data_IF_808745476988
#
_entry.id   IF_808745476988
#
_cell.length_a   1.000
_cell.length_b   1.000
_cell.length_c   1.000
_cell.angle_alpha   90.00
_cell.angle_beta   90.00
_cell.angle_gamma   90.00
#
_symmetry.space_group_name_H-M   'P 1'
#
loop_
_entity.id
_entity.type
_entity.pdbx_description
1 polymer ?
#
# COMPACT_ATOMS: atom_id res chain seq x y z
N UNK A 1 35.91 -5.56 39.37
CA UNK A 1 34.70 -5.22 39.82
C UNK A 1 33.40 -5.79 39.32
N UNK A 2 32.89 -7.51 39.78
CA UNK A 2 31.92 -7.77 38.96
C UNK A 2 30.59 -6.69 39.14
N UNK A 3 30.12 -5.67 37.82
CA UNK A 3 28.98 -5.05 37.96
C UNK A 3 27.87 -6.04 38.23
N UNK A 4 27.00 -6.17 39.69
CA UNK A 4 26.06 -7.06 39.65
C UNK A 4 25.28 -6.19 38.89
N UNK A 5 24.84 -6.72 37.70
CA UNK A 5 23.24 -6.12 37.36
C UNK A 5 22.08 -6.83 37.87
N UNK A 6 21.38 -5.78 39.00
CA UNK A 6 20.74 -5.95 39.38
C UNK A 6 19.55 -6.15 38.52
N UNK A 7 19.16 -7.09 38.19
CA UNK A 7 17.80 -7.41 37.35
C UNK A 7 16.34 -7.30 37.76
N UNK A 8 16.18 -6.11 38.53
CA UNK A 8 15.38 -5.96 38.79
C UNK A 8 13.69 -5.99 37.76
N UNK A 9 12.90 -7.37 37.34
CA UNK A 9 11.75 -7.21 36.99
C UNK A 9 10.92 -6.80 36.99
N UNK A 10 10.58 -5.43 36.20
CA UNK A 10 9.65 -4.33 36.51
C UNK A 10 8.39 -5.14 35.70
N UNK A 11 6.92 -4.88 36.10
CA UNK A 11 5.72 -5.57 35.21
C UNK A 11 4.33 -4.29 36.03
N UNK A 12 3.92 -3.95 34.93
CA UNK A 12 2.66 -3.38 35.28
C UNK A 12 1.28 -4.64 36.27
N UNK A 13 1.40 -4.27 36.93
CA UNK A 13 0.06 -4.92 37.72
C UNK A 13 -1.56 -4.35 37.80
N UNK A 14 -1.25 -2.70 37.62
CA UNK A 14 -2.74 -2.68 37.76
C UNK A 14 -3.17 -1.88 35.79
N UNK A 15 -4.52 -1.89 34.89
CA UNK A 15 -4.58 -1.59 34.43
C UNK A 15 -6.26 -0.67 34.13
N UNK A 16 -6.00 0.86 33.83
CA UNK A 16 -7.02 1.65 33.82
C UNK A 16 -7.77 1.50 32.35
N UNK A 17 -8.97 1.03 32.52
CA UNK A 17 -9.73 1.35 31.09
C UNK A 17 -10.71 2.47 31.59
N UNK A 18 -10.68 3.54 30.62
CA UNK A 18 -11.13 4.53 30.63
C UNK A 18 -12.23 4.31 29.05
N UNK A 19 -13.72 4.18 29.49
CA UNK A 19 -14.31 4.53 28.14
C UNK A 19 -15.89 5.48 28.34
N UNK A 20 -14.99 6.60 27.47
CA UNK A 20 -15.61 7.73 26.74
C UNK A 20 -17.27 7.25 26.20
N UNK A 21 -18.11 8.02 26.71
CA UNK A 21 -19.21 7.70 26.11
C UNK A 21 -20.16 9.10 25.64
N UNK A 22 -21.19 8.85 24.96
CA UNK A 22 -21.87 9.97 24.32
C UNK A 22 -23.45 9.32 24.25
N UNK A 23 -24.36 9.55 25.17
CA UNK A 23 -25.48 9.02 25.78
C UNK A 23 -25.72 7.30 25.94
N UNK A 24 -26.17 6.41 25.10
CA UNK A 24 -26.23 5.06 25.48
C UNK A 24 -25.10 4.50 24.20
N UNK A 25 -23.65 5.30 23.98
CA UNK A 25 -23.47 4.79 22.50
C UNK A 25 -21.84 5.12 23.48
N UNK A 26 -20.73 4.28 22.72
CA UNK A 26 -19.19 4.31 23.27
C UNK A 26 -18.35 5.08 22.05
N UNK A 27 -18.35 6.28 22.47
CA UNK A 27 -16.83 6.77 21.64
C UNK A 27 -15.45 6.37 21.31
N UNK A 28 -14.95 6.62 22.74
CA UNK A 28 -13.50 6.34 22.56
C UNK A 28 -13.33 5.45 23.72
N UNK A 29 -12.66 4.59 23.61
CA UNK A 29 -12.13 3.36 24.64
C UNK A 29 -10.67 3.42 24.23
N UNK A 30 -9.87 4.46 25.63
CA UNK A 30 -8.59 4.46 25.99
C UNK A 30 -7.94 3.54 27.45
N UNK A 31 -7.05 2.29 26.95
CA UNK A 31 -6.38 1.70 28.14
C UNK A 31 -5.05 2.77 28.43
N UNK A 32 -4.82 2.42 29.77
CA UNK A 32 -3.67 3.20 30.39
C UNK A 32 -2.81 2.04 31.48
N UNK A 33 -1.91 2.20 31.64
CA UNK A 33 -1.23 1.16 32.45
C UNK A 33 -0.46 2.50 33.71
N UNK A 34 -0.92 1.71 35.23
CA UNK A 34 0.07 2.27 36.07
C UNK A 34 1.43 2.37 35.90
N UNK A 35 1.96 3.05 37.14
CA UNK A 35 3.52 2.85 36.88
C UNK A 35 4.05 1.22 37.05
N UNK A 36 5.43 1.46 36.89
CA UNK A 36 6.03 -0.03 36.42
C UNK A 36 6.45 -0.16 37.91
N UNK A 37 6.41 -1.70 38.49
CA UNK A 37 6.58 -2.21 39.88
C UNK A 37 7.38 -3.47 39.93
N UNK A 38 8.59 -2.96 40.31
CA UNK A 38 9.56 -3.98 40.77
C UNK A 38 9.38 -4.99 41.56
N UNK A 39 9.44 -6.45 40.96
CA UNK A 39 9.14 -7.77 41.25
C UNK A 39 10.43 -8.39 41.99
N UNK A 40 10.16 -9.44 42.98
CA UNK A 40 11.26 -10.05 43.81
C UNK A 40 10.71 -12.02 43.42
N UNK A 41 11.93 -12.49 42.98
CA UNK A 41 11.54 -13.41 42.79
C UNK A 41 10.66 -14.24 44.08
N UNK A 42 9.40 -15.11 43.37
CA UNK A 42 8.24 -15.75 44.39
C UNK A 42 7.43 -14.85 44.98
N UNK A 43 7.39 -13.36 44.41
CA UNK A 43 6.22 -12.65 44.93
C UNK A 43 4.68 -13.08 43.85
N UNK A 44 4.03 -13.05 45.18
CA UNK A 44 2.40 -13.52 44.04
C UNK A 44 2.01 -12.07 43.65
N UNK A 45 1.72 -11.89 42.31
CA UNK A 45 1.40 -10.76 41.48
C UNK A 45 -0.31 -10.90 41.75
N UNK A 46 -0.72 -9.66 42.10
CA UNK A 46 -2.46 -9.61 41.90
C UNK A 46 -2.55 -8.59 40.83
N UNK A 47 -2.93 -8.97 39.33
CA UNK A 47 -3.02 -8.01 38.95
C UNK A 47 -4.89 -7.23 38.75
N UNK A 48 -4.78 -6.17 38.71
CA UNK A 48 -6.51 -5.29 38.75
C UNK A 48 -6.20 -4.76 37.76
N UNK A 49 -7.93 -4.49 37.74
CA UNK A 49 -8.25 -3.52 36.10
C UNK A 49 -9.00 -2.87 36.81
N UNK A 50 -8.80 -1.41 36.46
CA UNK A 50 -10.01 -0.84 36.98
C UNK A 50 -11.05 0.14 36.12
N UNK A 51 -12.55 0.15 35.99
CA UNK A 51 -13.30 0.86 34.76
C UNK A 51 -13.60 1.88 35.27
N UNK A 52 -13.42 2.99 34.53
CA UNK A 52 -13.93 4.41 34.47
C UNK A 52 -14.83 4.78 33.40
N UNK A 53 -15.97 5.62 33.39
CA UNK A 53 -17.02 5.79 32.52
C UNK A 53 -17.13 6.75 32.98
N UNK A 54 -16.82 7.66 31.80
CA UNK A 54 -16.35 9.07 31.60
C UNK A 54 -17.31 9.80 30.37
N UNK A 55 -18.30 10.78 30.50
CA UNK A 55 -19.14 11.30 29.51
C UNK A 55 -18.23 12.60 28.60
N UNK A 56 -18.39 12.13 27.12
CA UNK A 56 -17.87 13.07 26.24
C UNK A 56 -18.77 13.73 25.62
N UNK A 57 -18.68 14.99 25.45
CA UNK A 57 -19.12 15.93 24.34
C UNK A 57 -19.05 15.99 22.90
N UNK A 58 -18.38 14.69 22.73
CA UNK A 58 -18.08 14.46 21.24
C UNK A 58 -19.34 13.65 20.78
N UNK A 59 -19.76 13.85 19.37
CA UNK A 59 -20.96 12.96 18.86
C UNK A 59 -20.23 11.65 18.81
N UNK A 60 -21.16 10.30 18.93
CA UNK A 60 -20.92 9.61 17.77
C UNK A 60 -20.71 9.31 16.24
N UNK A 61 -21.38 9.90 15.92
CA UNK A 61 -21.06 10.69 14.60
C UNK A 61 -19.47 10.91 14.61
N UNK A 62 -19.00 11.36 14.70
CA UNK A 62 -18.04 11.92 14.89
C UNK A 62 -16.61 11.65 15.81
N UNK A 63 -17.39 10.34 15.64
CA UNK A 63 -15.93 9.44 16.87
C UNK A 63 -14.31 10.04 16.21
N UNK A 64 -14.82 9.60 14.85
CA UNK A 64 -12.64 9.19 14.40
C UNK A 64 -12.32 10.10 13.98
N UNK A 65 -13.05 11.72 14.43
CA UNK A 65 -12.03 12.69 14.76
C UNK A 65 -11.36 12.93 15.66
N UNK A 66 -11.25 12.24 16.40
CA UNK A 66 -10.17 12.01 17.45
C UNK A 66 -8.84 11.66 16.87
N UNK A 67 -8.73 10.32 15.96
CA UNK A 67 -8.10 9.89 15.56
C UNK A 67 -7.47 10.21 14.31
N UNK A 68 -7.92 11.38 13.67
CA UNK A 68 -7.43 12.00 12.86
C UNK A 68 -6.58 13.54 12.97
N UNK A 69 -7.21 13.54 14.08
CA UNK A 69 -6.37 14.57 14.90
C UNK A 69 -5.09 14.70 15.17
N UNK A 70 -4.98 13.40 16.25
CA UNK A 70 -3.56 12.54 16.36
C UNK A 70 -2.85 12.11 15.61
N UNK A 71 -3.32 11.98 14.35
CA UNK A 71 -2.71 11.35 12.65
C UNK A 71 -2.17 12.20 12.10
N UNK A 72 -2.13 13.93 12.65
CA UNK A 72 -1.66 14.97 11.78
C UNK A 72 0.19 14.64 11.90
N UNK A 73 0.59 14.44 12.87
CA UNK A 73 2.08 14.08 13.22
C UNK A 73 2.63 12.67 12.73
N UNK A 74 1.88 11.45 12.28
CA UNK A 74 2.19 10.21 11.82
C UNK A 74 1.58 10.61 10.11
N UNK A 75 1.35 11.16 9.82
CA UNK A 75 0.23 11.45 8.35
C UNK A 75 1.81 12.36 7.69
N UNK A 76 2.55 12.80 8.52
CA UNK A 76 4.06 13.42 8.04
C UNK A 76 4.86 11.86 7.89
N UNK A 77 4.76 10.73 8.35
CA UNK A 77 5.82 9.74 8.49
C UNK A 77 4.89 8.97 7.27
N UNK A 78 3.67 8.95 7.21
CA UNK A 78 3.18 7.70 5.45
C UNK A 78 3.32 8.67 4.95
N UNK A 79 3.30 9.73 4.62
CA UNK A 79 3.84 10.30 3.31
C UNK A 79 4.80 10.04 2.85
N UNK A 80 5.98 10.45 3.89
CA UNK A 80 7.39 9.67 3.28
C UNK A 80 7.59 8.30 3.11
N UNK A 81 6.70 7.47 3.90
CA UNK A 81 6.91 6.26 3.21
C UNK A 81 6.76 6.11 2.04
N UNK A 82 5.55 6.33 1.27
CA UNK A 82 4.63 6.56 0.52
C UNK A 82 5.47 7.33 -0.78
N UNK A 83 6.11 8.33 -0.57
CA UNK A 83 6.96 8.89 -1.33
C UNK A 83 7.85 8.03 -2.29
N UNK A 84 8.98 7.37 -0.95
CA UNK A 84 10.36 6.60 -1.25
C UNK A 84 9.19 5.39 -1.99
N UNK A 85 8.68 4.35 -1.84
CA UNK A 85 7.90 3.38 -2.49
C UNK A 85 7.89 4.14 -4.25
N UNK A 86 7.43 4.98 -4.30
CA UNK A 86 7.08 6.07 -6.04
C UNK A 86 8.39 6.08 -6.31
N UNK A 87 9.41 6.38 -5.30
CA UNK A 87 10.85 6.68 -5.99
C UNK A 87 11.43 5.68 -6.60
N UNK A 88 11.11 4.22 -5.37
CA UNK A 88 11.63 3.02 -5.87
C UNK A 88 11.39 2.48 -7.41
N UNK A 89 9.70 2.13 -7.26
CA UNK A 89 9.40 2.06 -8.70
C UNK A 89 9.82 2.79 -9.75
N UNK A 90 9.43 4.39 -9.81
CA UNK A 90 10.44 5.03 -10.87
C UNK A 90 11.99 4.46 -11.11
N UNK A 91 12.69 4.34 -10.30
CA UNK A 91 13.96 3.88 -10.19
C UNK A 91 14.02 2.20 -10.69
N UNK A 92 13.90 1.39 -10.55
CA UNK A 92 13.51 0.50 -11.23
C UNK A 92 12.73 0.67 -12.68
N UNK A 93 11.79 1.09 -12.90
CA UNK A 93 11.13 1.28 -14.12
C UNK A 93 12.09 2.45 -15.30
N UNK A 94 12.82 3.17 -14.55
CA UNK A 94 13.69 4.13 -15.42
C UNK A 94 15.22 3.33 -15.62
N UNK A 95 15.57 2.59 -15.07
CA UNK A 95 16.75 1.79 -14.97
C UNK A 95 16.36 0.60 -15.95
N UNK A 96 15.20 -0.05 -16.08
CA UNK A 96 14.68 -1.10 -17.44
C UNK A 96 14.48 -0.23 -18.52
N UNK A 97 13.72 1.11 -19.09
CA UNK A 97 13.78 1.95 -19.74
C UNK A 97 15.09 2.23 -20.41
N UNK A 98 16.14 2.62 -19.78
CA UNK A 98 17.23 2.96 -19.89
C UNK A 98 18.15 2.10 -20.28
N UNK A 99 17.84 0.63 -20.08
CA UNK A 99 18.71 -0.98 -20.79
C UNK A 99 17.86 -0.83 -22.35
N UNK A 100 16.48 -0.51 -22.23
CA UNK A 100 15.88 -0.83 -23.64
C UNK A 100 16.37 -0.03 -24.31
N UNK A 101 16.15 1.56 -23.91
CA UNK A 101 16.66 2.24 -25.08
C UNK A 101 17.98 2.32 -25.32
N UNK A 102 19.05 1.90 -24.39
CA UNK A 102 20.54 1.50 -25.16
C UNK A 102 20.86 0.13 -26.14
N UNK A 103 19.51 -0.63 -25.60
CA UNK A 103 19.85 -1.75 -26.56
C UNK A 103 19.33 -1.15 -28.09
N UNK A 104 18.21 -0.57 -27.87
CA UNK A 104 17.82 -0.09 -29.42
C UNK A 104 18.30 0.74 -29.88
N UNK A 105 18.93 1.88 -29.47
CA UNK A 105 20.12 2.53 -29.95
C UNK A 105 20.96 2.06 -30.75
N UNK A 106 21.39 0.83 -29.64
CA UNK A 106 22.85 0.46 -30.58
C UNK A 106 22.04 -0.39 -31.79
N UNK A 107 21.44 -1.07 -31.41
CA UNK A 107 20.59 -1.94 -32.82
C UNK A 107 20.32 -0.75 -33.76
N UNK A 108 19.35 -0.14 -33.43
CA UNK A 108 19.44 1.45 -35.00
C UNK A 108 20.45 1.52 -35.33
N UNK A 109 21.35 2.09 -34.70
CA UNK A 109 22.70 2.30 -35.47
C UNK A 109 23.68 1.50 -36.37
N UNK A 110 23.22 0.17 -35.62
CA UNK A 110 23.51 -1.33 -36.14
C UNK A 110 23.14 -1.42 -37.85
N UNK A 111 21.67 -1.22 -37.70
CA UNK A 111 21.23 -1.44 -38.57
C UNK A 111 21.41 -0.24 -40.04
N UNK A 112 21.39 0.72 -39.57
CA UNK A 112 21.70 1.85 -40.70
C UNK A 112 22.83 1.78 -41.12
N UNK A 113 23.61 1.18 -40.69
CA UNK A 113 25.52 1.17 -40.83
C UNK A 113 25.19 -0.67 -42.37
N UNK A 114 24.61 -1.17 -41.53
CA UNK A 114 24.78 -2.67 -42.44
C UNK A 114 23.62 -2.31 -43.95
N UNK A 115 22.42 -1.01 -44.23
CA UNK A 115 21.97 -0.08 -44.85
C UNK A 115 23.23 0.41 -45.74
N UNK A 116 24.00 0.93 -45.45
CA UNK A 116 25.05 2.13 -46.15
C UNK A 116 26.23 0.95 -46.52
N UNK A 117 26.62 -0.40 -45.86
CA UNK A 117 27.50 -1.33 -46.45
C UNK A 117 26.97 -2.21 -47.59
N UNK A 118 25.93 -2.48 -47.71
CA UNK A 118 25.33 -3.36 -49.05
C UNK A 118 24.34 -2.53 -49.71
N UNK A 119 25.07 -2.74 -50.91
CA UNK A 119 24.81 -1.98 -51.63
C UNK A 119 22.76 -2.42 -52.14
N UNK A 120 22.00 -1.28 -52.57
CA UNK A 120 20.54 -1.19 -52.35
C UNK A 120 19.48 -2.70 -52.51
N UNK A 121 20.09 -3.77 -53.45
CA UNK A 121 18.94 -4.50 -53.88
C UNK A 121 18.80 -5.98 -53.30
N UNK A 122 19.83 -6.31 -52.78
CA UNK A 122 20.03 -7.47 -52.18
C UNK A 122 19.39 -7.22 -50.50
N UNK A 123 19.30 -5.98 -49.97
CA UNK A 123 18.96 -5.87 -48.80
C UNK A 123 17.33 -5.61 -48.36
N UNK A 124 16.77 -5.27 -49.66
CA UNK A 124 15.32 -5.53 -49.86
C UNK A 124 14.87 -6.79 -49.32
N UNK A 125 15.41 -7.62 -49.85
CA UNK A 125 14.76 -9.54 -49.93
C UNK A 125 14.84 -10.36 -48.57
N UNK A 126 16.23 -8.99 -47.60
CA UNK A 126 16.99 -9.97 -46.25
C UNK A 126 16.07 -9.20 -45.25
N UNK A 127 15.00 -8.63 -45.07
CA UNK A 127 14.18 -7.63 -44.13
C UNK A 127 13.46 -9.00 -42.97
N UNK A 128 14.43 -9.19 -42.34
CA UNK A 128 14.19 -10.39 -41.51
C UNK A 128 12.79 -9.93 -40.21
N UNK A 129 12.21 -8.86 -40.35
CA UNK A 129 11.42 -8.29 -39.26
C UNK A 129 10.45 -8.52 -40.02
N UNK A 130 9.95 -8.84 -41.54
CA UNK A 130 9.20 -9.94 -42.00
C UNK A 130 9.00 -11.00 -41.62
N UNK A 131 10.28 -11.78 -41.72
CA UNK A 131 9.86 -13.23 -41.41
C UNK A 131 9.19 -13.56 -39.70
N UNK A 132 10.04 -12.52 -39.10
CA UNK A 132 9.83 -11.84 -37.60
C UNK A 132 8.88 -11.64 -37.19
N UNK A 133 7.74 -11.00 -38.49
CA UNK A 133 6.38 -10.63 -37.67
C UNK A 133 5.53 -12.21 -37.91
N UNK A 134 6.23 -13.01 -38.58
CA UNK A 134 5.06 -14.55 -38.12
C UNK A 134 5.54 -15.48 -36.56
N UNK A 135 6.77 -15.15 -36.40
CA UNK A 135 6.71 -15.34 -34.44
C UNK A 135 7.05 -14.35 -33.75
N UNK A 136 6.76 -13.49 -34.02
CA UNK A 136 6.25 -12.27 -33.03
C UNK A 136 4.86 -12.38 -32.12
N UNK A 137 4.04 -12.90 -33.38
CA UNK A 137 3.04 -13.47 -32.99
C UNK A 137 2.34 -14.70 -32.51
N UNK A 138 3.67 -15.56 -32.60
CA UNK A 138 3.54 -16.66 -31.32
C UNK A 138 2.81 -16.56 -30.58
N UNK A 139 1.72 -17.52 -30.06
CA UNK A 139 0.99 -17.37 -28.77
C UNK A 139 2.08 -18.30 -27.57
N UNK A 140 2.27 -16.86 -26.56
CA UNK A 140 3.54 -17.55 -25.50
C UNK A 140 2.68 -18.47 -24.60
N UNK A 141 3.67 -19.82 -24.17
CA UNK A 141 2.92 -20.64 -23.69
C UNK A 141 2.11 -20.45 -22.65
N UNK A 142 2.18 -19.29 -22.14
CA UNK A 142 1.28 -19.35 -20.88
C UNK A 142 0.28 -17.59 -21.38
N UNK A 143 -0.04 -17.47 -22.38
CA UNK A 143 -0.99 -16.66 -22.47
C UNK A 143 -2.41 -16.19 -21.77
N UNK A 144 -2.77 -16.97 -21.56
CA UNK A 144 -4.37 -17.06 -20.49
C UNK A 144 -3.99 -16.89 -19.19
N UNK A 145 -2.84 -16.94 -18.78
CA UNK A 145 -2.02 -16.51 -17.31
C UNK A 145 -1.21 -15.03 -17.32
N UNK A 146 -0.83 -14.50 -18.87
CA UNK A 146 -0.78 -13.00 -18.95
C UNK A 146 -1.85 -12.45 -19.02
N UNK A 147 -2.77 -12.50 -19.80
CA UNK A 147 -3.76 -11.61 -20.10
C UNK A 147 -5.16 -11.52 -18.86
N UNK A 148 -5.18 -12.52 -17.63
CA UNK A 148 -5.44 -12.51 -16.35
C UNK A 148 -4.94 -11.84 -15.69
N UNK A 149 -3.46 -11.96 -15.39
CA UNK A 149 -2.83 -10.63 -14.63
C UNK A 149 -3.03 -9.21 -15.38
N UNK A 150 -2.33 -9.25 -16.29
CA UNK A 150 -2.77 -7.71 -16.81
C UNK A 150 -4.27 -7.47 -16.58
N UNK A 151 -5.27 -8.36 -16.91
CA UNK A 151 -6.99 -7.90 -17.13
C UNK A 151 -6.74 -7.60 -15.18
N UNK A 152 -6.69 -8.56 -14.77
CA UNK A 152 -6.71 -8.09 -13.10
C UNK A 152 -6.21 -6.87 -12.61
N UNK A 153 -4.74 -6.65 -12.98
CA UNK A 153 -4.13 -5.26 -12.54
C UNK A 153 -4.68 -4.32 -13.15
N UNK A 154 -4.77 -3.81 -13.76
CA UNK A 154 -5.78 -2.77 -15.33
C UNK A 154 -7.18 -3.01 -14.03
N UNK A 155 -7.76 -3.83 -13.83
CA UNK A 155 -9.47 -3.89 -13.17
C UNK A 155 -8.82 -3.16 -11.84
N UNK A 156 -7.67 -3.49 -11.06
CA UNK A 156 -7.57 -3.17 -9.57
C UNK A 156 -6.97 -1.78 -9.62
N UNK A 157 -6.14 -1.60 -10.50
CA UNK A 157 -6.34 0.34 -10.72
C UNK A 157 -6.61 0.77 -10.90
N UNK A 158 -7.57 1.12 -12.21
CA UNK A 158 -8.86 1.75 -12.57
C UNK A 158 -9.96 2.16 -11.05
N UNK A 159 -10.44 1.31 -10.51
CA UNK A 159 -11.19 1.05 -9.17
C UNK A 159 -10.54 1.58 -8.28
N UNK A 160 -9.09 1.00 -7.87
CA UNK A 160 -8.44 2.62 -6.67
C UNK A 160 -8.62 3.74 -7.60
N UNK A 161 -8.21 3.72 -8.56
CA UNK A 161 -7.98 5.46 -9.18
C UNK A 161 -9.11 6.03 -8.87
N UNK A 162 -10.52 5.68 -9.52
CA UNK A 162 -11.76 6.18 -9.32
C UNK A 162 -12.21 6.33 -8.22
N UNK A 163 -12.46 5.30 -7.15
CA UNK A 163 -12.48 5.26 -6.21
C UNK A 163 -12.15 6.55 -5.38
N UNK A 164 -10.66 6.86 -5.28
CA UNK A 164 -9.80 8.00 -4.85
C UNK A 164 -10.33 8.85 -5.05
N UNK A 165 -10.57 9.55 -6.48
CA UNK A 165 -10.85 10.62 -7.46
C UNK A 165 -12.21 11.08 -6.52
N UNK A 166 -12.73 10.09 -6.40
CA UNK A 166 -14.44 10.03 -5.89
C UNK A 166 -14.23 10.73 -4.78
N UNK A 167 -13.70 10.20 -3.32
CA UNK A 167 -13.58 10.66 -2.11
C UNK A 167 -12.71 11.89 -2.18
N UNK A 168 -11.84 12.60 -3.12
CA UNK A 168 -11.45 13.38 -3.15
C UNK A 168 -12.19 14.86 -4.16
N UNK A 169 -12.90 14.67 -4.51
CA UNK A 169 -13.61 15.38 -5.52
C UNK A 169 -15.01 15.73 -4.38
N UNK A 170 -15.72 14.45 -4.39
CA UNK A 170 -17.13 14.44 -3.68
C UNK A 170 -17.48 15.02 -2.01
N UNK A 171 -16.17 14.88 -1.34
CA UNK A 171 -15.51 14.73 0.62
C UNK A 171 -17.38 14.29 1.02
N UNK A 172 -17.40 13.25 0.86
CA UNK A 172 -18.93 12.81 1.22
C UNK A 172 -18.49 11.43 2.48
N UNK A 173 -17.32 10.91 2.11
CA UNK A 173 -17.09 9.88 2.88
C UNK A 173 -16.01 10.64 4.77
N UNK A 174 -16.68 10.49 5.38
CA UNK A 174 -15.37 11.00 6.84
C UNK A 174 -15.42 10.04 7.32
N UNK A 175 -15.97 8.63 7.15
CA UNK A 175 -15.70 7.15 8.04
C UNK A 175 -15.14 6.32 6.73
N UNK A 176 -13.69 5.81 7.35
CA UNK A 176 -13.15 5.17 6.57
C UNK A 176 -13.24 3.59 6.25
N UNK A 177 -14.74 3.29 7.03
CA UNK A 177 -14.95 2.05 6.58
C UNK A 177 -15.81 2.07 5.11
N UNK A 178 -16.76 3.12 5.20
CA UNK A 178 -17.45 3.32 3.99
C UNK A 178 -16.46 3.73 2.19
N UNK A 179 -15.70 4.05 2.65
CA UNK A 179 -15.23 4.05 1.64
C UNK A 179 -14.43 2.98 1.32
N UNK A 180 -14.11 1.74 2.24
CA UNK A 180 -13.90 0.23 1.33
C UNK A 180 -14.99 -0.31 1.31
N UNK A 181 -16.14 -0.01 1.65
CA UNK A 181 -17.07 -0.93 1.61
C UNK A 181 -17.93 -0.19 -0.12
N UNK A 182 -17.83 1.08 -0.65
CA UNK A 182 -18.21 1.95 -1.80
C UNK A 182 -16.57 1.19 -2.81
N UNK A 183 -15.81 1.11 -2.54
CA UNK A 183 -14.52 0.51 -2.91
C UNK A 183 -14.67 -0.83 -3.49
N UNK A 184 -15.19 -2.02 -2.97
CA UNK A 184 -15.51 -3.32 -3.44
C UNK A 184 -16.87 -3.24 -4.12
N UNK A 185 -17.71 -2.73 -3.44
CA UNK A 185 -19.10 -2.83 -4.31
C UNK A 185 -18.60 -2.09 -5.88
N UNK A 186 -17.77 -1.05 -6.34
CA UNK A 186 -17.22 -1.01 -7.59
C UNK A 186 -16.30 -1.57 -8.30
N UNK A 187 -15.25 -2.37 -7.32
CA UNK A 187 -14.78 -3.73 -8.07
C UNK A 187 -15.47 -4.38 -8.65
N UNK A 188 -16.17 -4.79 -7.76
CA UNK A 188 -18.05 -6.13 -8.06
C UNK A 188 -18.42 -5.58 -9.27
N UNK A 189 -18.60 -4.14 -9.41
CA UNK A 189 -19.26 -3.99 -10.48
C UNK A 189 -18.55 -3.53 -11.70
N UNK A 190 -17.52 -3.14 -11.79
CA UNK A 190 -16.72 -3.49 -12.69
C UNK A 190 -16.38 -4.80 -13.00
N UNK A 191 -16.52 -5.52 -12.61
CA UNK A 191 -16.03 -7.25 -12.78
C UNK A 191 -16.46 -7.97 -13.88
N UNK A 192 -18.21 -7.59 -14.59
CA UNK A 192 -19.13 -8.29 -15.33
C UNK A 192 -18.62 -7.53 -16.53
N UNK A 193 -17.70 -6.40 -16.78
CA UNK A 193 -17.11 -5.72 -17.94
C UNK A 193 -15.74 -6.39 -18.35
N UNK A 194 -15.48 -7.94 -17.91
CA UNK A 194 -14.19 -8.00 -17.96
C UNK A 194 -14.33 -9.45 -18.17
N UNK A 195 -15.37 -10.19 -17.93
CA UNK A 195 -15.96 -11.77 -18.78
C UNK A 195 -16.81 -11.39 -19.65
#
# INVERSE_FOLDING_TARGET
SVGEYDESYKVFTNMFLKIYKNDDRIVKVGLYQDSLKSINEGETINYTYQIEWIDSSISFTDRYSIYYFNSSSSLKIRTISLINSIAMMLIVAGFALWILFRTLRYDLMRYNQFKMFKNDNDFEDLYGWKLVHKDVYRHPVYFELLSSFVGIGIQIFLTIMLTTLLVIFLNIFSEPSRVIYFGLYMYITVCPISA
#
